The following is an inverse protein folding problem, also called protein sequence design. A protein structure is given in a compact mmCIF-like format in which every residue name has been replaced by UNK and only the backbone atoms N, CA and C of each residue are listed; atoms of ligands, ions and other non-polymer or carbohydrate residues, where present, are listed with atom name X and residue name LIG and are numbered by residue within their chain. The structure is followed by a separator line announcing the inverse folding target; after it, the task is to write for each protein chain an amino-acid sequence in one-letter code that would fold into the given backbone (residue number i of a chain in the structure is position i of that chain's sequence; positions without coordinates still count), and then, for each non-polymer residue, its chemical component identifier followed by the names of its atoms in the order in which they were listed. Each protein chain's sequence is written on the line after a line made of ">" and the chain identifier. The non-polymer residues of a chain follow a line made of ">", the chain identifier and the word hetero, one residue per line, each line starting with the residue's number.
data_IF_152568043334
#
_entry.id   IF_152568043334
#
_cell.length_a   1.000
_cell.length_b   1.000
_cell.length_c   1.000
_cell.angle_alpha   90.00
_cell.angle_beta   90.00
_cell.angle_gamma   90.00
#
_symmetry.space_group_name_H-M   'P 1'
#
loop_
_entity.id
_entity.type
_entity.pdbx_description
1 polymer ?
#
# COMPACT_ATOMS: atom_id res chain seq x y z
N UNK A 1 16.34 43.78 11.90
CA UNK A 1 16.32 42.79 10.67
C UNK A 1 15.19 42.44 9.89
N UNK A 2 14.32 42.97 9.61
CA UNK A 2 12.81 42.65 9.21
C UNK A 2 13.47 41.41 7.97
N UNK A 3 12.64 40.53 8.48
CA UNK A 3 12.61 38.79 7.64
C UNK A 3 11.61 39.69 6.48
N UNK A 4 12.16 39.30 5.05
CA UNK A 4 11.71 39.67 4.06
C UNK A 4 10.24 38.79 3.48
N UNK A 5 9.40 39.73 3.55
CA UNK A 5 7.97 38.80 3.70
C UNK A 5 8.03 37.39 3.00
N UNK A 6 7.68 36.60 3.73
CA UNK A 6 7.35 34.85 3.62
C UNK A 6 6.04 35.25 2.06
N UNK A 7 7.05 34.29 0.97
CA UNK A 7 6.49 34.13 -0.02
C UNK A 7 5.37 35.26 -0.33
N UNK A 8 5.41 36.57 -1.28
CA UNK A 8 4.39 37.05 -1.87
C UNK A 8 3.51 35.52 -2.51
N UNK A 9 2.09 36.29 -2.55
CA UNK A 9 0.73 35.48 -3.17
C UNK A 9 1.35 34.98 -4.57
N UNK A 10 1.76 36.05 -5.56
CA UNK A 10 2.31 35.79 -6.50
C UNK A 10 3.05 34.40 -6.42
N UNK A 11 4.69 34.26 -5.81
CA UNK A 11 5.18 33.60 -6.05
C UNK A 11 5.05 32.09 -5.42
N UNK A 12 3.85 31.98 -4.52
CA UNK A 12 3.22 30.92 -4.17
C UNK A 12 2.22 30.05 -5.48
N UNK A 13 1.68 30.87 -6.28
CA UNK A 13 1.24 30.55 -7.46
C UNK A 13 2.37 30.18 -8.17
N UNK A 14 3.19 30.58 -8.76
CA UNK A 14 4.19 30.03 -9.36
C UNK A 14 4.60 28.93 -9.48
N UNK A 15 4.82 28.97 -8.27
CA UNK A 15 5.52 27.81 -7.26
C UNK A 15 4.42 26.29 -7.68
N UNK A 16 2.91 26.70 -7.34
CA UNK A 16 2.22 25.39 -7.27
C UNK A 16 2.48 24.98 -9.05
N UNK A 17 2.17 26.02 -9.68
CA UNK A 17 2.04 25.80 -10.97
C UNK A 17 3.30 25.00 -11.46
N UNK A 18 4.33 25.49 -11.09
CA UNK A 18 5.50 24.98 -11.71
C UNK A 18 5.42 23.33 -11.18
N UNK A 19 5.02 22.88 -9.44
CA UNK A 19 5.54 21.84 -8.80
C UNK A 19 4.45 20.87 -9.77
N UNK A 20 3.58 21.63 -10.46
CA UNK A 20 2.18 20.59 -11.30
C UNK A 20 2.64 20.53 -12.60
N UNK A 21 3.12 21.04 -13.17
CA UNK A 21 3.80 21.14 -14.64
C UNK A 21 2.63 21.84 -15.37
N UNK A 22 2.17 22.78 -14.48
CA UNK A 22 1.17 23.76 -15.25
C UNK A 22 1.43 24.84 -16.01
N UNK A 23 1.09 25.67 -16.42
CA UNK A 23 1.16 26.50 -17.77
C UNK A 23 1.64 28.16 -16.74
N UNK A 24 2.60 29.19 -16.73
CA UNK A 24 2.35 30.07 -15.77
C UNK A 24 1.90 30.69 -15.67
N UNK A 25 1.24 31.58 -14.68
CA UNK A 25 0.42 32.52 -14.45
C UNK A 25 -0.01 33.42 -15.66
N UNK A 26 1.17 34.23 -16.13
CA UNK A 26 1.02 34.79 -17.73
C UNK A 26 0.67 34.51 -18.74
N UNK A 27 1.04 32.88 -19.15
CA UNK A 27 0.05 32.22 -20.43
C UNK A 27 -1.68 32.06 -19.82
N UNK A 28 -1.96 32.21 -18.01
CA UNK A 28 -3.06 31.61 -18.47
C UNK A 28 -3.80 32.84 -18.76
N UNK A 29 -3.45 34.11 -18.33
CA UNK A 29 -3.62 35.27 -18.33
C UNK A 29 -3.95 35.85 -20.10
N UNK A 30 -3.18 35.17 -20.50
CA UNK A 30 -3.09 35.59 -22.23
C UNK A 30 -3.83 34.69 -22.74
N UNK A 31 -4.52 33.41 -22.61
CA UNK A 31 -5.04 32.56 -23.32
C UNK A 31 -5.88 31.74 -22.64
N UNK A 32 -6.69 32.32 -21.82
CA UNK A 32 -7.44 31.69 -20.59
C UNK A 32 -8.47 30.46 -21.16
N UNK A 33 -8.33 29.05 -20.26
CA UNK A 33 -8.55 27.94 -21.02
C UNK A 33 -10.58 27.90 -20.60
N UNK A 34 -11.35 27.01 -21.21
CA UNK A 34 -12.40 26.96 -20.67
C UNK A 34 -12.54 26.68 -19.36
N UNK A 35 -13.56 26.98 -18.48
CA UNK A 35 -13.34 26.03 -17.24
C UNK A 35 -13.42 24.85 -17.01
N UNK A 36 -14.17 23.86 -17.48
CA UNK A 36 -14.11 22.69 -18.29
C UNK A 36 -12.41 22.35 -18.32
N UNK A 37 -11.94 22.64 -19.60
CA UNK A 37 -10.29 22.65 -19.30
C UNK A 37 -9.47 22.91 -18.95
N UNK A 38 -9.84 23.62 -17.58
CA UNK A 38 -9.04 23.91 -16.35
C UNK A 38 -8.91 22.75 -15.55
N UNK A 39 -10.33 23.00 -15.28
CA UNK A 39 -10.63 21.68 -14.20
C UNK A 39 -10.21 19.83 -14.94
N UNK A 40 -9.85 19.75 -16.24
CA UNK A 40 -9.41 18.90 -16.49
C UNK A 40 -7.84 18.82 -16.55
N UNK A 41 -7.10 19.64 -16.59
CA UNK A 41 -5.98 20.39 -17.04
C UNK A 41 -5.97 19.90 -15.33
N UNK A 42 -5.86 20.75 -14.53
CA UNK A 42 -5.13 20.82 -12.72
C UNK A 42 -5.83 19.12 -12.42
N UNK A 43 -7.12 18.51 -12.80
CA UNK A 43 -7.15 16.90 -12.34
C UNK A 43 -6.10 16.12 -12.62
N UNK A 44 -5.56 16.06 -14.21
CA UNK A 44 -4.87 15.08 -14.92
C UNK A 44 -3.32 15.57 -14.28
N UNK A 45 -2.73 16.71 -14.20
CA UNK A 45 -1.54 17.20 -13.59
C UNK A 45 -1.47 17.06 -11.83
N UNK A 46 -2.54 16.88 -11.34
CA UNK A 46 -2.13 16.65 -9.90
C UNK A 46 -2.61 15.03 -9.64
N UNK A 47 -3.24 14.21 -10.51
CA UNK A 47 -3.18 13.03 -10.50
C UNK A 47 -1.69 12.14 -10.94
N UNK A 48 -1.19 13.38 -12.03
CA UNK A 48 -0.15 12.50 -12.74
C UNK A 48 1.00 12.64 -11.65
N UNK A 49 1.28 14.08 -10.89
CA UNK A 49 1.93 14.03 -9.72
C UNK A 49 2.25 13.31 -8.49
N UNK A 50 0.75 12.93 -8.20
CA UNK A 50 0.28 12.30 -6.56
C UNK A 50 1.29 10.55 -7.03
N UNK A 51 0.45 10.38 -8.41
CA UNK A 51 0.82 8.93 -8.66
C UNK A 51 2.39 8.52 -8.82
N UNK A 52 3.07 9.88 -9.26
CA UNK A 52 4.85 9.61 -9.97
C UNK A 52 5.49 9.61 -8.95
N UNK A 53 4.66 10.65 -7.70
CA UNK A 53 5.62 10.62 -6.30
C UNK A 53 5.13 9.20 -5.60
N UNK A 54 3.98 8.62 -5.32
CA UNK A 54 3.64 7.48 -4.57
C UNK A 54 3.99 6.23 -5.18
N UNK A 55 4.57 5.95 -6.87
CA UNK A 55 5.48 4.98 -7.58
C UNK A 55 6.86 5.70 -7.07
N UNK A 56 7.21 6.76 -6.96
CA UNK A 56 9.04 7.15 -6.05
C UNK A 56 8.91 6.20 -4.69
N UNK A 57 8.09 7.16 -3.90
CA UNK A 57 8.05 6.22 -2.70
C UNK A 57 7.80 4.58 -2.61
N UNK A 58 7.07 4.05 -3.03
CA UNK A 58 6.83 2.69 -3.51
C UNK A 58 8.08 1.73 -3.69
N UNK A 59 9.18 2.52 -4.50
CA UNK A 59 10.12 1.64 -4.79
C UNK A 59 11.45 1.55 -3.71
N UNK A 60 11.23 3.27 -2.99
CA UNK A 60 12.18 3.29 -1.88
C UNK A 60 12.14 2.54 -0.71
N UNK A 61 10.78 2.78 -0.33
CA UNK A 61 10.66 1.44 0.93
C UNK A 61 10.17 0.26 0.65
N UNK A 62 11.30 -0.62 1.26
CA UNK A 62 11.20 -1.90 1.29
C UNK A 62 9.93 -2.38 2.02
N UNK A 63 9.06 -2.20 3.37
CA UNK A 63 7.80 -1.74 3.94
C UNK A 63 6.55 -1.95 3.27
N UNK A 64 6.86 -1.65 2.07
CA UNK A 64 5.57 -1.34 0.85
C UNK A 64 5.57 -2.54 0.03
N UNK A 65 6.81 -3.27 0.08
CA UNK A 65 7.07 -4.23 -1.04
C UNK A 65 5.84 -5.49 -1.49
N UNK A 66 4.76 -4.96 -0.32
CA UNK A 66 3.56 -6.51 -0.81
C UNK A 66 2.66 -5.64 -1.60
N UNK A 67 2.65 -3.89 -1.77
CA UNK A 67 1.30 -2.91 -1.55
C UNK A 67 1.45 -2.85 -3.38
N UNK A 68 0.22 -3.53 -3.85
CA UNK A 68 -0.02 -3.25 -5.63
C UNK A 68 -0.53 -2.02 -5.75
N UNK A 69 -0.06 -1.49 -6.77
CA UNK A 69 -0.58 0.45 -7.22
C UNK A 69 -1.93 -0.59 -8.06
N UNK A 70 -2.87 0.08 -7.90
CA UNK A 70 -3.74 -0.01 -9.06
C UNK A 70 -3.85 0.45 -9.98
N UNK A 71 -4.37 0.50 -11.21
CA UNK A 71 -4.95 1.87 -12.29
C UNK A 71 -5.63 3.13 -11.59
N UNK A 72 -4.97 3.75 -11.74
CA UNK A 72 -5.64 4.99 -11.46
C UNK A 72 -5.87 5.26 -10.12
N UNK A 73 -4.83 5.01 -8.94
CA UNK A 73 -4.97 4.86 -7.82
C UNK A 73 -5.60 6.10 -6.72
N UNK A 74 -5.43 7.54 -7.36
CA UNK A 74 -5.73 8.62 -7.12
C UNK A 74 -7.51 8.53 -7.43
N UNK A 75 -8.42 8.59 -6.15
CA UNK A 75 -9.84 8.48 -6.31
C UNK A 75 -10.38 7.62 -6.12
N UNK A 76 -9.58 6.19 -6.38
CA UNK A 76 -10.36 4.95 -6.14
C UNK A 76 -9.97 4.39 -4.97
N UNK A 77 -10.48 3.92 -3.89
CA UNK A 77 -10.17 2.52 -3.05
C UNK A 77 -9.02 1.77 -3.53
N UNK A 78 -7.80 1.35 -2.41
CA UNK A 78 -7.45 0.05 -2.94
C UNK A 78 -8.20 -1.07 -2.56
N UNK A 79 -8.15 -2.09 -3.53
CA UNK A 79 -8.82 -3.70 -3.82
C UNK A 79 -9.09 -4.01 -2.03
N UNK A 80 -8.15 -3.77 -0.80
CA UNK A 80 -9.06 -4.50 0.39
C UNK A 80 -9.94 -3.55 0.84
N UNK A 81 -10.30 -2.29 0.53
CA UNK A 81 -11.44 -1.35 0.92
C UNK A 81 -12.28 -1.54 0.15
N UNK A 82 -12.40 -1.60 -1.42
CA UNK A 82 -13.17 -2.26 -2.26
C UNK A 82 -14.07 -3.26 -1.82
N UNK A 83 -13.69 -4.53 -1.38
CA UNK A 83 -14.05 -5.56 -1.37
C UNK A 83 -14.69 -5.67 0.40
N UNK A 84 -14.71 -4.70 1.03
CA UNK A 84 -15.02 -4.62 2.85
C UNK A 84 -16.57 -4.33 2.88
N UNK A 85 -17.02 -5.33 3.55
CA UNK A 85 -18.49 -4.68 4.15
C UNK A 85 -18.40 -4.31 5.24
N UNK A 86 -19.11 -3.11 5.12
CA UNK A 86 -19.42 -1.58 5.86
C UNK A 86 -19.78 -2.27 7.48
N UNK A 87 -19.68 -3.38 7.66
CA UNK A 87 -19.76 -3.83 9.54
C UNK A 87 -18.50 -3.45 9.84
N UNK A 88 -18.91 -2.82 11.30
CA UNK A 88 -17.57 -2.50 11.99
C UNK A 88 -16.71 -3.81 12.29
N UNK A 89 -16.77 -4.86 12.32
CA UNK A 89 -15.77 -6.00 12.49
C UNK A 89 -15.19 -6.17 11.22
N UNK A 90 -15.48 -6.21 10.18
CA UNK A 90 -15.19 -6.54 8.78
C UNK A 90 -13.99 -4.89 8.53
N UNK A 91 -14.66 -4.21 8.67
CA UNK A 91 -13.59 -2.43 8.76
C UNK A 91 -12.38 -2.40 9.50
N UNK A 92 -12.62 -3.24 10.69
CA UNK A 92 -11.03 -3.37 11.74
C UNK A 92 -10.56 -4.71 11.17
N UNK A 93 -10.96 -5.62 10.58
CA UNK A 93 -9.86 -6.62 9.57
C UNK A 93 -9.33 -6.05 8.91
N UNK A 94 -9.86 -5.13 8.02
CA UNK A 94 -9.50 -4.72 6.88
C UNK A 94 -8.20 -3.57 7.17
N UNK A 95 -8.25 -2.73 7.91
CA UNK A 95 -7.76 -2.07 8.75
C UNK A 95 -6.28 -2.38 9.43
N UNK A 96 -6.60 -3.46 10.28
CA UNK A 96 -5.08 -4.56 10.41
C UNK A 96 -4.44 -4.96 9.60
N UNK A 97 -5.18 -5.80 8.09
CA UNK A 97 -4.53 -5.72 6.95
C UNK A 97 -4.26 -4.76 6.08
N UNK A 98 -4.37 -3.81 6.13
CA UNK A 98 -4.27 -2.35 5.58
C UNK A 98 -2.38 -1.73 6.24
N UNK A 99 -2.67 -1.87 7.86
CA UNK A 99 -1.49 -1.81 8.80
C UNK A 99 -0.41 -3.22 8.65
N UNK A 100 -0.74 -4.42 7.86
CA UNK A 100 -0.18 -5.30 7.73
C UNK A 100 0.88 -4.97 6.54
N UNK A 101 -0.14 -4.76 5.44
CA UNK A 101 0.20 -4.79 3.89
C UNK A 101 1.51 -3.17 4.14
N UNK A 102 1.06 -1.89 4.57
CA UNK A 102 1.90 -0.68 4.46
C UNK A 102 2.78 -1.07 5.54
N UNK A 103 2.95 -1.70 6.03
CA UNK A 103 4.03 -2.05 7.65
C UNK A 103 4.22 -1.22 8.52
N UNK A 104 2.91 -0.47 8.68
CA UNK A 104 2.72 0.63 9.54
C UNK A 104 1.87 -0.27 11.30
N UNK A 105 1.60 -1.73 11.17
CA UNK A 105 1.52 -2.87 12.05
C UNK A 105 2.65 -2.92 13.21
N UNK A 106 2.33 -2.48 13.87
CA UNK A 106 3.75 -2.34 15.19
C UNK A 106 4.09 -3.91 15.21
N UNK A 107 4.90 -4.72 15.12
CA UNK A 107 5.30 -5.85 15.60
C UNK A 107 6.11 -6.05 16.83
N UNK A 108 6.35 -6.60 17.39
CA UNK A 108 7.90 -6.72 18.51
C UNK A 108 9.07 -6.82 18.19
N UNK A 109 8.80 -7.20 17.03
CA UNK A 109 10.43 -7.43 16.29
C UNK A 109 10.54 -5.41 16.03
N UNK A 110 9.59 -4.97 15.19
CA UNK A 110 10.02 -3.52 15.54
C UNK A 110 9.80 -2.55 16.47
N UNK A 111 9.42 -2.85 17.78
CA UNK A 111 9.48 -2.60 19.09
C UNK A 111 11.01 -2.77 19.22
N UNK A 112 11.31 -4.04 19.83
CA UNK A 112 12.53 -3.95 20.00
C UNK A 112 13.88 -3.61 19.24
N UNK A 113 13.77 -3.07 17.88
CA UNK A 113 14.37 -2.43 17.28
C UNK A 113 14.19 -0.90 17.60
N UNK A 114 13.47 -0.94 18.00
CA UNK A 114 13.56 1.03 17.80
C UNK A 114 12.86 1.69 18.89
N UNK A 115 12.75 0.67 20.02
CA UNK A 115 13.02 1.27 21.35
C UNK A 115 14.45 1.24 22.19
N UNK A 116 14.72 2.46 23.16
CA UNK A 116 15.59 2.89 23.65
C UNK A 116 15.55 1.44 24.92
N UNK A 117 15.20 0.81 25.65
CA UNK A 117 14.86 -0.01 26.48
C UNK A 117 14.78 -1.25 25.86
N UNK A 118 15.80 -2.45 26.23
CA UNK A 118 15.59 -3.74 25.89
C UNK A 118 14.23 -4.10 26.00
N UNK A 119 14.00 -4.34 24.56
CA UNK A 119 12.55 -4.79 24.87
C UNK A 119 12.19 -6.43 24.09
N UNK A 120 11.90 -7.22 24.45
CA UNK A 120 12.04 -8.35 23.92
C UNK A 120 11.21 -8.68 22.21
N UNK A 121 12.26 -9.25 21.25
CA UNK A 121 11.03 -9.00 20.22
C UNK A 121 10.30 -10.39 19.95
N UNK A 122 10.02 -11.56 21.22
CA UNK A 122 9.08 -12.17 20.94
C UNK A 122 8.01 -11.83 20.85
N UNK A 123 7.07 -13.44 20.56
CA UNK A 123 5.75 -13.21 19.87
C UNK A 123 5.28 -13.45 21.12
N UNK A 124 4.28 -12.64 21.91
CA UNK A 124 3.56 -12.47 23.07
C UNK A 124 2.48 -13.70 22.74
N UNK A 125 1.78 -13.78 21.66
CA UNK A 125 0.69 -15.06 21.41
C UNK A 125 1.48 -16.40 21.73
N UNK A 126 2.47 -16.82 21.17
CA UNK A 126 2.77 -18.35 21.54
C UNK A 126 4.11 -18.08 22.19
N UNK A 127 5.24 -17.16 22.09
CA UNK A 127 6.44 -17.18 22.75
C UNK A 127 7.49 -18.29 22.23
N UNK A 128 7.27 -18.42 21.10
CA UNK A 128 8.24 -19.17 20.85
C UNK A 128 9.48 -18.69 19.54
N UNK A 129 8.98 -17.59 19.59
CA UNK A 129 10.47 -16.87 18.39
C UNK A 129 10.01 -15.22 18.40
N UNK A 130 10.66 -14.60 17.35
CA UNK A 130 10.39 -13.17 17.53
C UNK A 130 9.44 -12.99 16.12
N UNK A 131 8.50 -11.80 16.78
CA UNK A 131 7.11 -11.57 16.32
C UNK A 131 7.65 -10.64 14.76
N UNK A 132 7.64 -11.24 13.73
CA UNK A 132 7.73 -10.78 12.61
C UNK A 132 6.39 -10.85 11.74
N UNK A 133 6.48 -10.14 10.76
CA UNK A 133 5.29 -10.46 9.59
C UNK A 133 5.21 -12.02 9.06
N UNK A 134 5.65 -12.42 8.89
CA UNK A 134 6.27 -13.98 8.63
C UNK A 134 6.08 -14.89 9.52
N UNK A 135 6.60 -14.52 10.56
CA UNK A 135 6.01 -15.25 11.34
C UNK A 135 4.30 -15.04 12.23
N UNK A 136 4.08 -14.27 12.27
CA UNK A 136 2.75 -13.63 12.55
C UNK A 136 1.68 -14.80 11.49
N UNK A 137 1.75 -14.19 10.47
CA UNK A 137 1.01 -14.66 9.08
C UNK A 137 1.21 -16.23 8.78
N UNK A 138 2.49 -16.54 8.84
CA UNK A 138 2.96 -17.78 8.58
C UNK A 138 3.34 -19.47 9.80
N UNK A 139 4.01 -18.93 10.54
CA UNK A 139 4.29 -19.97 11.61
C UNK A 139 3.73 -19.82 13.00
N UNK A 140 3.01 -18.84 13.17
CA UNK A 140 2.60 -18.39 15.03
C UNK A 140 1.63 -19.27 15.34
N UNK A 141 1.96 -20.40 16.19
CA UNK A 141 1.31 -21.67 16.64
C UNK A 141 -0.19 -21.35 17.25
N UNK A 142 -0.44 -19.83 17.26
CA UNK A 142 -1.75 -19.48 18.18
C UNK A 142 -2.46 -18.92 17.34
N UNK A 143 -2.32 -19.43 16.14
CA UNK A 143 -3.20 -19.43 14.81
C UNK A 143 -2.96 -20.51 13.85
N UNK A 144 -2.34 -21.42 14.30
CA UNK A 144 -2.55 -22.56 13.41
C UNK A 144 -4.02 -22.94 12.99
N UNK A 145 -5.11 -23.11 13.89
CA UNK A 145 -6.19 -23.40 13.32
C UNK A 145 -7.00 -22.61 12.34
N UNK A 146 -6.92 -21.26 12.98
CA UNK A 146 -7.67 -20.34 11.42
C UNK A 146 -6.58 -19.94 10.19
N UNK A 147 -5.92 -20.30 10.62
CA UNK A 147 -4.42 -20.49 9.62
C UNK A 147 -4.90 -21.58 8.26
N UNK A 148 -5.43 -22.52 8.79
CA UNK A 148 -5.90 -23.74 8.38
C UNK A 148 -6.72 -23.76 8.06
N UNK A 149 -7.88 -23.06 8.08
CA UNK A 149 -9.10 -22.82 7.69
C UNK A 149 -8.79 -22.13 6.09
N UNK A 150 -8.39 -20.68 6.28
CA UNK A 150 -7.75 -19.87 5.59
C UNK A 150 -7.32 -20.57 4.32
N UNK A 151 -6.13 -21.21 4.65
CA UNK A 151 -5.07 -22.24 3.35
C UNK A 151 -6.56 -22.53 2.95
N UNK A 152 -6.98 -23.53 3.28
CA UNK A 152 -8.49 -24.16 2.63
C UNK A 152 -8.97 -23.75 1.78
N UNK A 153 -9.70 -22.64 2.28
CA UNK A 153 -10.38 -21.17 1.26
C UNK A 153 -9.34 -21.28 -0.05
N UNK A 154 -7.97 -20.63 0.92
CA UNK A 154 -7.68 -20.13 -0.69
C UNK A 154 -7.32 -21.23 -1.34
N UNK A 155 -6.82 -22.64 -1.16
CA UNK A 155 -6.56 -23.55 -2.09
C UNK A 155 -7.79 -23.67 -2.81
N UNK A 156 -9.40 -23.57 -2.40
CA UNK A 156 -10.39 -24.05 -3.20
C UNK A 156 -10.29 -22.70 -4.40
N UNK A 157 -10.54 -21.27 -3.95
CA UNK A 157 -10.53 -20.38 -4.58
C UNK A 157 -9.59 -20.26 -5.46
N UNK A 158 -8.46 -21.06 -5.57
CA UNK A 158 -7.22 -20.80 -7.18
C UNK A 158 -7.03 -21.46 -7.64
N UNK A 159 -7.16 -23.02 -6.86
CA UNK A 159 -6.72 -24.24 -7.63
C UNK A 159 -5.66 -24.98 -6.78
N UNK A 160 -5.58 -26.18 -6.88
CA UNK A 160 -4.32 -27.33 -6.14
C UNK A 160 -3.62 -27.36 -6.65
N UNK A 161 -3.29 -26.80 -7.97
CA UNK A 161 -1.60 -26.89 -8.45
C UNK A 161 -0.74 -25.42 -8.30
N UNK A 162 -2.03 -24.18 -8.21
CA UNK A 162 -1.27 -23.03 -8.14
C UNK A 162 -1.28 -22.78 -7.02
N UNK A 163 -2.18 -23.29 -5.48
CA UNK A 163 -1.96 -23.46 -4.51
C UNK A 163 -0.41 -23.95 -3.91
N UNK A 164 -0.45 -25.09 -4.50
CA UNK A 164 1.17 -25.96 -4.27
C UNK A 164 1.98 -24.84 -4.37
N UNK A 165 2.10 -23.89 -5.82
CA UNK A 165 3.20 -22.89 -6.42
C UNK A 165 3.22 -21.90 -5.25
N UNK A 166 2.62 -21.57 -4.70
CA UNK A 166 2.46 -20.37 -4.06
C UNK A 166 2.51 -20.67 -2.87
N UNK A 167 2.32 -21.91 -1.82
CA UNK A 167 3.14 -22.53 -0.53
C UNK A 167 4.45 -22.74 -0.57
N UNK A 168 5.12 -23.21 -1.73
CA UNK A 168 6.56 -23.11 -2.06
C UNK A 168 7.11 -21.57 -1.99
N UNK A 169 6.71 -20.75 -1.84
CA UNK A 169 6.89 -19.69 -1.65
C UNK A 169 6.47 -18.78 -1.23
N UNK A 170 7.34 -18.52 0.49
CA UNK A 170 7.17 -17.33 1.63
C UNK A 170 6.51 -16.44 1.03
N UNK A 171 7.46 -15.23 0.46
CA UNK A 171 7.06 -13.92 -0.19
C UNK A 171 5.92 -14.01 -0.68
N UNK A 172 5.81 -14.81 -1.91
CA UNK A 172 4.23 -15.06 -2.53
C UNK A 172 3.09 -15.25 -2.07
N UNK A 173 2.80 -15.99 -0.87
CA UNK A 173 2.20 -16.28 0.51
C UNK A 173 1.85 -15.32 1.10
N UNK A 174 2.73 -14.81 1.51
CA UNK A 174 2.01 -13.31 2.18
C UNK A 174 2.06 -12.47 1.52
N UNK A 175 2.11 -11.84 0.12
CA UNK A 175 1.60 -11.64 -0.90
C UNK A 175 0.15 -11.64 -0.95
N UNK A 176 0.13 -12.90 -1.21
CA UNK A 176 -1.20 -13.73 -1.72
C UNK A 176 -2.72 -13.20 -0.39
N UNK A 177 -1.97 -13.32 1.06
CA UNK A 177 -2.23 -13.35 2.50
C UNK A 177 -3.11 -11.55 2.23
N UNK A 178 -1.93 -10.75 2.19
CA UNK A 178 -1.89 -9.59 2.70
C UNK A 178 -3.06 -8.83 1.28
N UNK A 179 -2.45 -9.32 -0.31
CA UNK A 179 -3.33 -8.40 -1.70
C UNK A 179 -3.01 -9.42 -2.46
N UNK A 180 -4.04 -10.15 -2.61
CA UNK A 180 -4.62 -10.87 -3.80
C UNK A 180 -4.80 -10.54 -5.68
N UNK A 181 -4.24 -9.15 -5.25
CA UNK A 181 -4.83 -8.16 -6.31
C UNK A 181 -3.41 -7.78 -7.12
N UNK A 182 -2.13 -8.64 -6.36
CA UNK A 182 -0.82 -7.86 -7.09
C UNK A 182 -0.48 -8.92 -8.48
N UNK A 183 0.13 -8.00 -8.96
CA UNK A 183 0.53 -8.74 -10.42
C UNK A 183 1.13 -9.86 -10.63
N UNK A 184 2.17 -10.30 -9.40
CA UNK A 184 2.85 -11.39 -9.32
C UNK A 184 1.80 -12.28 -8.89
N UNK A 185 1.19 -12.04 -8.33
CA UNK A 185 -0.16 -13.26 -8.54
C UNK A 185 -0.28 -13.89 -9.81
N UNK A 186 -0.91 -13.02 -10.64
CA UNK A 186 -1.48 -13.04 -11.96
C UNK A 186 -0.11 -13.98 -12.68
N UNK A 187 0.96 -13.17 -12.65
CA UNK A 187 1.98 -13.92 -13.99
C UNK A 187 2.49 -14.89 -13.33
N UNK A 188 2.34 -15.39 -11.80
CA UNK A 188 2.59 -16.82 -11.13
C UNK A 188 1.52 -17.87 -11.89
N UNK A 189 0.24 -17.41 -11.75
CA UNK A 189 -0.92 -18.43 -12.47
C UNK A 189 -0.62 -18.58 -14.06
N UNK A 190 -0.11 -17.31 -14.65
CA UNK A 190 -0.09 -17.37 -16.22
C UNK A 190 0.55 -18.36 -16.67
N UNK A 191 2.04 -18.56 -16.09
CA UNK A 191 3.48 -19.75 -15.88
C UNK A 191 2.97 -20.81 -16.04
N UNK A 192 2.36 -21.43 -14.77
CA UNK A 192 1.49 -22.26 -14.49
C UNK A 192 0.57 -23.11 -15.48
N UNK A 193 0.21 -22.59 -16.70
CA UNK A 193 -0.62 -23.28 -17.55
C UNK A 193 -0.07 -23.49 -18.80
N UNK A 194 1.34 -23.10 -18.82
CA UNK A 194 2.24 -23.23 -20.45
C UNK A 194 3.22 -24.33 -19.98
#
# INVERSE_FOLDING_TARGET
>A
MSNPDRNSFSSSIREILHKYNLLPPEDLLQNPPSKHQRKTTFRNATTYYWESTWKQELSIQSTTKYIQLQSAPIGHPHNLWASTDPKQHEVRRAELKARLLTGTYILQSNTARFNRNEVSATCKLCNMGDETREHLLLTCTAHTEVRSEGMKMLQQIIGRQEFAAICCNRDLLIQTILDCTHVSLQQHIEKAED
#
